data_IF_613046788070
#
_entry.id   IF_613046788070
#
_cell.length_a   1.000
_cell.length_b   1.000
_cell.length_c   1.000
_cell.angle_alpha   90.00
_cell.angle_beta   90.00
_cell.angle_gamma   90.00
#
_symmetry.space_group_name_H-M   'P 1'
#
loop_
_entity.id
_entity.type
_entity.pdbx_description
1 polymer ?
#
# COMPACT_ATOMS: atom_id res chain seq x y z
N UNK A 1 18.68 -3.10 -3.95
CA UNK A 1 18.31 -4.04 -3.26
C UNK A 1 16.68 -3.12 -3.70
N UNK A 2 15.74 -3.36 -3.67
CA UNK A 2 14.49 -2.82 -3.61
C UNK A 2 14.18 -2.49 -2.87
N UNK A 3 13.28 -1.36 -2.13
CA UNK A 3 12.86 -1.02 -1.15
C UNK A 3 11.06 -1.95 -1.16
N UNK A 4 10.60 -2.74 -2.03
CA UNK A 4 9.80 -3.76 -1.94
C UNK A 4 10.18 -4.98 -1.16
N UNK A 5 11.38 -5.21 -1.22
CA UNK A 5 11.99 -6.51 -1.00
C UNK A 5 12.74 -6.31 0.52
N UNK A 6 12.47 -4.99 1.28
CA UNK A 6 12.55 -4.94 2.83
C UNK A 6 11.34 -4.96 3.31
N UNK A 7 9.94 -5.18 2.73
CA UNK A 7 8.57 -4.95 3.43
C UNK A 7 7.81 -6.31 3.24
N UNK A 8 7.16 -6.48 4.28
CA UNK A 8 6.26 -7.67 4.31
C UNK A 8 5.10 -7.17 3.96
N UNK A 9 4.43 -7.72 2.75
CA UNK A 9 2.58 -7.21 2.77
C UNK A 9 2.13 -8.07 2.59
N UNK A 10 1.12 -8.44 3.82
CA UNK A 10 0.24 -9.02 3.97
C UNK A 10 -0.79 -9.55 2.61
N UNK A 11 -1.40 -10.41 2.53
CA UNK A 11 -2.63 -10.49 1.45
C UNK A 11 -3.67 -9.28 1.99
N UNK A 12 -4.33 -9.53 1.06
CA UNK A 12 -5.53 -8.49 1.29
C UNK A 12 -6.83 -8.82 2.33
N UNK A 13 -6.88 -7.41 3.08
CA UNK A 13 -7.51 -8.14 4.67
C UNK A 13 -8.95 -8.40 4.59
N UNK A 14 -9.67 -7.65 2.82
CA UNK A 14 -11.37 -8.03 2.94
C UNK A 14 -11.18 -9.70 2.44
N UNK A 15 -10.32 -10.01 1.19
CA UNK A 15 -10.57 -11.31 -0.06
C UNK A 15 -9.17 -12.22 0.20
N UNK A 16 -8.21 -11.69 0.96
CA UNK A 16 -6.93 -12.91 0.87
C UNK A 16 -6.56 -12.72 -0.50
N UNK A 17 -6.51 -12.00 -1.69
CA UNK A 17 -6.18 -11.92 -2.12
C UNK A 17 -4.91 -10.93 -2.83
N UNK A 18 -4.10 -10.95 -3.80
CA UNK A 18 -2.92 -10.60 -3.74
C UNK A 18 -2.38 -8.96 -3.61
N UNK A 19 -1.83 -8.71 -3.04
CA UNK A 19 -1.10 -7.30 -2.43
C UNK A 19 -0.08 -6.54 -3.59
N UNK A 20 -0.34 -5.57 -3.94
CA UNK A 20 0.89 -4.83 -4.71
C UNK A 20 1.36 -3.51 -4.22
N UNK A 21 2.38 -3.14 -3.34
CA UNK A 21 2.96 -1.29 -3.37
C UNK A 21 3.31 -0.69 -4.34
N UNK A 22 2.38 0.24 -4.83
CA UNK A 22 2.66 1.25 -6.17
C UNK A 22 2.97 2.29 -5.57
N UNK A 23 3.99 2.93 -6.23
CA UNK A 23 4.38 4.12 -6.14
C UNK A 23 3.32 5.21 -7.39
N UNK A 24 2.91 6.63 -6.44
CA UNK A 24 1.84 7.15 -7.35
C UNK A 24 3.41 8.78 -7.93
N UNK A 25 4.21 8.84 -8.77
CA UNK A 25 4.63 9.39 -9.36
C UNK A 25 5.75 10.45 -8.98
N UNK A 26 6.74 9.21 -8.15
CA UNK A 26 7.18 9.48 -7.77
C UNK A 26 7.11 10.33 -6.59
N UNK A 27 5.74 10.56 -5.94
CA UNK A 27 5.45 11.58 -4.28
C UNK A 27 5.14 10.65 -3.51
N UNK A 28 4.30 9.30 -3.61
CA UNK A 28 3.74 8.72 -2.59
C UNK A 28 3.76 7.18 -2.92
N UNK A 29 3.25 6.19 -1.61
CA UNK A 29 2.81 5.17 -1.92
C UNK A 29 1.68 4.39 -1.34
N UNK A 30 1.17 3.75 -2.10
CA UNK A 30 -0.45 3.07 -1.97
C UNK A 30 -0.19 1.38 -1.81
N UNK A 31 -0.91 0.72 -0.69
CA UNK A 31 -0.62 -0.60 -1.24
C UNK A 31 -2.60 -1.02 -2.38
N UNK A 32 -2.73 -1.69 -2.81
CA UNK A 32 -3.44 -2.45 -3.10
C UNK A 32 -3.61 -3.61 -3.99
N UNK A 33 -5.05 -4.35 -3.74
CA UNK A 33 -5.30 -5.24 -4.22
C UNK A 33 -5.65 -5.98 -5.48
N UNK A 34 -4.92 -6.75 -6.00
CA UNK A 34 -5.58 -7.26 -7.43
C UNK A 34 -6.65 -7.36 -7.92
N UNK A 35 -7.34 -8.65 -6.79
CA UNK A 35 -8.28 -8.92 -6.82
C UNK A 35 -9.76 -8.28 -6.67
N UNK A 36 -10.06 -7.82 -5.68
CA UNK A 36 -10.96 -6.88 -5.02
C UNK A 36 -10.79 -5.23 -5.06
N UNK A 37 -9.62 -4.89 -5.75
CA UNK A 37 -9.59 -3.40 -5.73
C UNK A 37 -9.49 -2.50 -4.45
N UNK A 38 -9.06 -2.99 -3.05
CA UNK A 38 -9.57 -2.51 -2.25
C UNK A 38 -7.71 -1.89 -2.32
N UNK A 39 -7.85 -0.92 -1.89
CA UNK A 39 -6.03 0.21 -1.46
C UNK A 39 -6.43 0.88 0.02
N UNK A 40 -4.97 0.90 0.19
CA UNK A 40 -4.63 1.97 1.47
C UNK A 40 -4.29 3.14 1.11
N UNK A 41 -5.03 4.30 1.79
CA UNK A 41 -4.54 5.35 1.27
C UNK A 41 -3.36 5.45 0.84
N UNK A 42 -2.64 6.84 0.02
CA UNK A 42 -1.67 7.28 -0.21
C UNK A 42 -1.19 7.88 0.78
N UNK A 43 0.23 7.52 1.28
CA UNK A 43 1.81 7.67 2.28
C UNK A 43 2.18 9.22 0.95
N UNK A 44 2.65 10.00 0.99
CA UNK A 44 3.46 10.87 0.61
C UNK A 44 4.44 11.20 1.20
N UNK A 45 5.62 11.46 0.42
CA UNK A 45 7.25 11.31 0.75
C UNK A 45 7.36 12.38 -0.30
N UNK A 46 8.71 13.48 0.26
CA UNK A 46 8.96 14.66 -0.22
C UNK A 46 10.29 14.40 -0.77
N UNK A 47 11.07 13.61 -0.10
CA UNK A 47 12.79 13.31 -0.06
C UNK A 47 12.73 12.02 -0.26
N UNK A 48 14.35 11.05 -0.63
CA UNK A 48 14.88 10.43 -0.98
C UNK A 48 14.94 9.38 0.83
N UNK A 49 15.43 10.26 1.77
CA UNK A 49 15.36 9.89 2.78
C UNK A 49 13.95 9.24 3.25
N UNK A 50 12.82 9.84 2.94
CA UNK A 50 11.70 9.49 3.31
C UNK A 50 10.78 8.41 2.42
N UNK A 51 11.28 8.08 1.69
CA UNK A 51 10.69 6.90 0.29
C UNK A 51 11.05 5.62 1.12
N UNK A 52 11.17 5.16 2.14
CA UNK A 52 11.33 4.09 3.06
C UNK A 52 10.58 4.00 4.15
N UNK A 53 10.38 5.15 4.38
CA UNK A 53 9.44 5.71 5.56
C UNK A 53 8.20 5.62 5.55
N UNK A 54 7.57 6.15 4.06
CA UNK A 54 6.30 6.08 3.53
C UNK A 54 6.27 4.84 2.89
N UNK A 55 6.88 4.26 2.34
CA UNK A 55 6.62 3.02 1.99
C UNK A 55 6.41 1.61 3.40
N UNK A 56 7.13 1.92 3.91
CA UNK A 56 6.88 1.38 5.34
C UNK A 56 5.41 1.20 6.29
N UNK A 57 5.18 2.77 6.21
CA UNK A 57 3.69 3.17 6.89
C UNK A 57 2.71 2.61 5.94
N UNK A 58 2.75 3.02 4.65
CA UNK A 58 1.86 2.05 3.48
C UNK A 58 1.97 0.51 3.52
N UNK A 59 2.47 -0.25 4.21
CA UNK A 59 2.46 -1.58 4.76
C UNK A 59 1.94 -1.78 5.67
N UNK A 60 2.39 -0.85 6.54
CA UNK A 60 2.31 -0.78 7.93
C UNK A 60 0.51 -0.47 7.89
N UNK A 61 -0.02 -0.26 7.29
CA UNK A 61 -1.85 0.39 7.32
C UNK A 61 -2.39 -0.56 6.69
N UNK A 62 -1.86 -1.02 5.12
CA UNK A 62 -2.09 -2.65 4.72
C UNK A 62 -2.13 -3.52 5.71
N UNK A 63 -1.35 -3.41 6.03
CA UNK A 63 -1.35 -4.71 6.90
C UNK A 63 -2.10 -4.74 8.15
N UNK A 64 -2.44 -3.95 8.85
CA UNK A 64 -3.59 -3.52 9.70
C UNK A 64 -4.77 -3.47 9.34
N UNK A 65 -5.21 -3.98 8.07
CA UNK A 65 -6.60 -3.52 8.00
C UNK A 65 -7.18 -2.26 7.68
N UNK A 66 -6.19 -1.27 7.50
CA UNK A 66 -6.63 0.16 7.09
C UNK A 66 -6.73 0.39 5.71
N UNK A 67 -7.74 -0.39 5.26
CA UNK A 67 -8.15 -0.24 3.17
C UNK A 67 -9.28 0.45 3.22
N UNK A 68 -9.46 0.89 2.20
CA UNK A 68 -10.59 1.49 1.29
C UNK A 68 -10.93 0.73 0.70
N UNK A 69 -12.81 0.04 0.54
CA UNK A 69 -13.07 -0.65 -0.28
C UNK A 69 -13.43 0.24 -1.45
N UNK A 70 -13.34 -0.45 -2.73
CA UNK A 70 -13.77 0.04 -3.85
C UNK A 70 -15.17 -0.58 -4.16
N UNK A 71 -16.13 -0.63 -3.36
CA UNK A 71 -17.84 -1.33 -3.57
C UNK A 71 -18.20 -0.18 -4.28
N UNK A 72 -19.02 -0.56 -5.27
CA UNK A 72 -20.03 0.95 -5.36
C UNK A 72 -21.10 0.68 -4.40
N UNK A 73 -21.12 1.74 -3.85
CA UNK A 73 -22.60 1.35 -2.50
C UNK A 73 -22.37 2.36 -1.55
N UNK A 74 -21.44 3.33 -1.02
CA UNK A 74 -21.86 4.72 -0.19
C UNK A 74 -22.62 5.70 -0.97
#
# INVERSE_FOLDING_TARGET
>A
MNIEDMLEINDCPLCDGGALLEEECGCGYYVMCLECGCHSVTIDFHSEEERLDAARRTVMLWNTGKVISSSPGE
#
